data_IF_568473869359
#
_entry.id   IF_568473869359
#
_cell.length_a   1.000
_cell.length_b   1.000
_cell.length_c   1.000
_cell.angle_alpha   90.00
_cell.angle_beta   90.00
_cell.angle_gamma   90.00
#
_symmetry.space_group_name_H-M   'P 1'
#
loop_
_entity.id
_entity.type
_entity.pdbx_description
1 polymer ?
#
# COMPACT_ATOMS: atom_id res chain seq x y z
N UNK A 1 -25.82 -20.13 -46.69
CA UNK A 1 -24.68 -19.41 -46.13
C UNK A 1 -25.56 -19.14 -44.43
N UNK A 2 -24.92 -19.98 -43.40
CA UNK A 2 -25.18 -19.61 -42.48
C UNK A 2 -25.48 -18.91 -41.49
N UNK A 3 -25.78 -18.24 -41.04
CA UNK A 3 -25.76 -16.57 -40.53
C UNK A 3 -25.60 -17.02 -38.89
N UNK A 4 -24.32 -16.80 -38.37
CA UNK A 4 -24.24 -17.20 -36.69
C UNK A 4 -24.60 -16.86 -35.72
N UNK A 5 -25.64 -16.96 -35.05
CA UNK A 5 -26.29 -16.19 -33.96
C UNK A 5 -25.11 -15.85 -33.04
N UNK A 6 -25.58 -14.53 -31.97
CA UNK A 6 -24.79 -14.10 -30.86
C UNK A 6 -25.65 -13.39 -30.50
N UNK A 7 -25.49 -13.57 -28.90
CA UNK A 7 -26.59 -13.43 -27.98
C UNK A 7 -25.74 -12.02 -27.10
N UNK A 8 -26.16 -11.00 -26.39
CA UNK A 8 -26.48 -9.91 -25.62
C UNK A 8 -26.37 -10.64 -24.45
N UNK A 9 -26.00 -9.88 -23.21
CA UNK A 9 -26.80 -9.54 -21.61
C UNK A 9 -27.95 -9.82 -21.54
N UNK A 10 -28.59 -8.86 -22.50
CA UNK A 10 -30.35 -8.45 -22.04
C UNK A 10 -30.70 -9.28 -23.13
N UNK A 11 -30.45 -10.56 -24.20
CA UNK A 11 -31.38 -11.29 -24.70
C UNK A 11 -31.49 -12.67 -23.72
N UNK A 12 -31.09 -12.67 -23.02
CA UNK A 12 -31.00 -13.70 -21.98
C UNK A 12 -31.31 -13.65 -20.31
N UNK A 13 -32.19 -14.64 -19.80
CA UNK A 13 -32.11 -14.47 -18.18
C UNK A 13 -31.60 -16.13 -17.38
N UNK A 14 -31.15 -16.00 -16.27
CA UNK A 14 -31.22 -16.97 -15.85
C UNK A 14 -32.62 -17.57 -14.88
N UNK A 15 -32.47 -18.87 -15.62
CA UNK A 15 -33.31 -19.96 -14.60
C UNK A 15 -33.80 -20.24 -13.64
N UNK A 16 -34.38 -19.58 -12.81
CA UNK A 16 -34.13 -19.75 -10.93
C UNK A 16 -33.80 -21.60 -10.81
N UNK A 17 -33.22 -22.41 -9.62
CA UNK A 17 -33.18 -23.47 -9.37
C UNK A 17 -32.86 -23.43 -7.78
N UNK A 18 -33.87 -25.02 -7.74
CA UNK A 18 -33.71 -24.95 -5.96
C UNK A 18 -32.17 -24.57 -5.67
N UNK A 19 -32.21 -24.18 -4.12
CA UNK A 19 -31.11 -23.81 -3.47
C UNK A 19 -31.12 -23.55 -2.00
N UNK A 20 -30.15 -24.35 -1.18
CA UNK A 20 -30.31 -24.53 0.01
C UNK A 20 -29.29 -23.62 0.54
N UNK A 21 -28.56 -22.95 -0.30
CA UNK A 21 -27.22 -21.96 0.01
C UNK A 21 -28.07 -20.59 0.19
N UNK A 22 -28.25 -19.97 1.33
CA UNK A 22 -27.98 -18.98 1.84
C UNK A 22 -26.96 -17.85 1.43
N UNK A 23 -27.68 -16.39 0.58
CA UNK A 23 -26.72 -15.47 -0.04
C UNK A 23 -25.76 -15.32 0.39
N UNK A 24 -25.44 -14.50 2.18
CA UNK A 24 -24.21 -14.61 2.32
C UNK A 24 -23.56 -15.82 2.60
N UNK A 25 -23.55 -17.10 2.33
CA UNK A 25 -22.87 -18.10 2.52
C UNK A 25 -22.19 -18.75 1.33
N UNK A 26 -22.57 -17.92 0.33
CA UNK A 26 -21.69 -17.95 -1.43
C UNK A 26 -20.39 -17.13 -1.59
N UNK A 27 -19.16 -18.32 -1.69
CA UNK A 27 -18.36 -17.86 -2.00
C UNK A 27 -18.17 -17.63 -3.50
N UNK A 28 -17.71 -16.35 -3.97
CA UNK A 28 -17.47 -15.65 -5.03
C UNK A 28 -16.05 -15.10 -5.23
N UNK A 29 -14.74 -16.11 -4.51
CA UNK A 29 -13.57 -16.03 -4.82
C UNK A 29 -13.25 -17.01 -6.07
N UNK A 30 -12.59 -16.56 -7.37
CA UNK A 30 -12.33 -16.56 -8.40
C UNK A 30 -11.13 -16.86 -8.92
N UNK A 31 -10.53 -16.90 -9.88
CA UNK A 31 -9.49 -16.96 -10.79
C UNK A 31 -9.03 -15.86 -11.92
N UNK A 32 -8.30 -15.07 -11.46
CA UNK A 32 -7.76 -13.96 -12.36
C UNK A 32 -6.45 -14.40 -13.86
N UNK A 33 -5.64 -15.50 -12.91
CA UNK A 33 -4.61 -15.92 -13.71
C UNK A 33 -5.11 -18.02 -13.32
N UNK A 34 -3.67 -18.15 -13.95
CA UNK A 34 -3.45 -20.07 -13.69
C UNK A 34 -2.68 -19.77 -12.02
N UNK A 35 -2.16 -18.77 -11.74
CA UNK A 35 -1.58 -18.61 -9.98
C UNK A 35 -1.98 -17.12 -9.24
N UNK A 36 -2.76 -16.55 -9.93
CA UNK A 36 -3.50 -15.26 -9.29
C UNK A 36 -5.08 -15.89 -8.68
N UNK A 37 -5.55 -15.84 -7.43
CA UNK A 37 -7.03 -15.89 -7.32
C UNK A 37 -7.53 -14.64 -6.81
N UNK A 38 -8.64 -14.00 -6.87
CA UNK A 38 -9.37 -13.32 -6.25
C UNK A 38 -10.26 -13.27 -5.42
N UNK A 39 -10.37 -12.70 -4.15
CA UNK A 39 -11.92 -12.65 -3.07
C UNK A 39 -13.41 -12.58 -3.81
N UNK A 40 -13.47 -11.83 -4.70
CA UNK A 40 -14.11 -11.21 -5.78
C UNK A 40 -14.00 -11.18 -7.23
N UNK A 41 -15.04 -11.36 -7.68
CA UNK A 41 -14.66 -11.33 -9.28
C UNK A 41 -14.66 -9.97 -9.79
N UNK A 42 -14.04 -9.37 -9.43
CA UNK A 42 -14.14 -7.80 -10.04
C UNK A 42 -12.61 -7.04 -10.14
N UNK A 43 -12.34 -6.32 -11.40
CA UNK A 43 -11.50 -6.18 -11.84
C UNK A 43 -11.60 -4.65 -12.68
N UNK A 44 -11.02 -3.14 -12.51
CA UNK A 44 -10.61 -1.91 -12.44
C UNK A 44 -10.03 -2.06 -14.12
N UNK A 45 -10.95 -1.69 -14.56
CA UNK A 45 -10.33 -1.15 -16.40
C UNK A 45 -8.77 -0.54 -16.22
N UNK A 46 -8.37 -0.82 -16.89
CA UNK A 46 -6.54 -0.44 -17.52
C UNK A 46 -6.86 1.00 -18.43
N UNK A 47 -7.63 1.62 -18.07
CA UNK A 47 -7.95 3.33 -18.61
C UNK A 47 -7.46 4.44 -17.49
N UNK A 48 -6.83 5.19 -18.24
CA UNK A 48 -6.50 6.82 -17.30
C UNK A 48 -7.47 7.76 -16.33
N UNK A 49 -8.98 7.57 -17.05
CA UNK A 49 -10.12 7.75 -16.77
C UNK A 49 -10.44 6.96 -14.92
N UNK A 50 -10.33 5.85 -15.10
CA UNK A 50 -10.53 4.85 -14.29
C UNK A 50 -9.45 4.23 -13.04
N UNK A 51 -8.09 4.24 -13.30
CA UNK A 51 -7.70 3.57 -12.73
C UNK A 51 -5.98 3.72 -12.61
N UNK A 52 -5.58 4.52 -11.66
CA UNK A 52 -4.43 4.85 -10.71
C UNK A 52 -4.24 4.21 -9.50
N UNK A 53 -2.86 4.55 -8.77
CA UNK A 53 -2.65 4.05 -7.78
C UNK A 53 -3.83 4.17 -6.35
N UNK A 54 -4.69 5.31 -6.26
CA UNK A 54 -5.73 5.35 -5.30
C UNK A 54 -6.45 4.13 -5.45
N UNK A 55 -7.11 4.02 -6.80
CA UNK A 55 -8.25 2.71 -6.89
C UNK A 55 -7.57 1.45 -7.45
N UNK A 56 -6.77 1.51 -7.50
CA UNK A 56 -6.13 0.12 -7.25
C UNK A 56 -5.53 -0.39 -6.26
N UNK A 57 -5.30 0.45 -5.18
CA UNK A 57 -5.32 0.11 -3.68
C UNK A 57 -6.68 -0.18 -3.16
N UNK A 58 -7.65 0.64 -3.17
CA UNK A 58 -9.18 0.49 -2.71
C UNK A 58 -9.60 -0.75 -3.65
N UNK A 59 -9.77 -1.16 -4.86
CA UNK A 59 -9.54 -3.12 -5.20
C UNK A 59 -9.17 -3.92 -4.84
N UNK A 60 -7.99 -3.78 -4.51
CA UNK A 60 -6.96 -4.81 -3.38
C UNK A 60 -7.69 -5.16 -2.43
N UNK A 61 -7.80 -3.64 -1.14
CA UNK A 61 -8.52 -4.01 0.18
C UNK A 61 -9.92 -4.35 0.22
N UNK A 62 -10.84 -4.44 -1.25
CA UNK A 62 -11.99 -5.10 -1.40
C UNK A 62 -11.83 -6.55 -1.58
N UNK A 63 -10.65 -7.44 -2.40
CA UNK A 63 -10.62 -8.55 -2.30
C UNK A 63 -10.34 -8.09 -3.92
N UNK A 64 -10.87 -7.72 -4.67
CA UNK A 64 -10.10 -7.58 -6.30
C UNK A 64 -8.50 -7.24 -6.59
N UNK A 65 -8.61 -6.80 -7.98
CA UNK A 65 -7.39 -6.28 -8.65
C UNK A 65 -7.73 -5.32 -9.29
N UNK A 66 -6.94 -4.10 -9.43
CA UNK A 66 -6.88 -2.69 -10.48
C UNK A 66 -5.56 -2.76 -11.44
N UNK A 67 -5.71 -2.67 -12.63
CA UNK A 67 -4.95 -2.76 -13.73
C UNK A 67 -4.42 -1.43 -13.98
N UNK A 68 -3.32 -0.49 -14.11
CA UNK A 68 -2.92 0.15 -14.00
C UNK A 68 -2.86 1.41 -15.94
N UNK A 69 -3.48 1.76 -15.90
CA UNK A 69 -3.48 2.61 -17.54
C UNK A 69 -2.00 2.94 -17.79
N UNK A 70 -1.91 3.09 -19.30
CA UNK A 70 -0.56 3.10 -20.12
C UNK A 70 -0.16 4.25 -20.79
N UNK A 71 -0.97 5.52 -20.05
CA UNK A 71 -1.35 6.97 -20.37
C UNK A 71 -0.26 7.32 -19.45
N UNK A 72 1.13 7.52 -19.67
CA UNK A 72 1.93 7.86 -18.94
C UNK A 72 3.34 7.35 -19.11
N UNK A 73 4.45 8.07 -18.74
CA UNK A 73 5.75 7.39 -18.76
C UNK A 73 5.72 6.17 -17.62
N UNK A 74 7.03 5.39 -18.75
CA UNK A 74 7.55 4.13 -18.08
C UNK A 74 7.72 3.93 -16.16
N UNK A 75 8.35 5.27 -16.10
CA UNK A 75 9.01 5.90 -14.91
C UNK A 75 7.53 6.42 -14.06
N UNK A 76 6.25 7.18 -14.39
CA UNK A 76 5.77 7.24 -13.94
C UNK A 76 4.72 6.38 -13.28
N UNK A 77 4.69 5.10 -14.38
CA UNK A 77 4.03 3.97 -13.89
C UNK A 77 4.19 3.44 -13.27
N UNK A 78 5.52 3.12 -13.07
CA UNK A 78 6.30 2.01 -11.57
C UNK A 78 5.95 2.91 -10.41
N UNK A 79 6.35 4.56 -10.53
CA UNK A 79 5.95 4.82 -8.75
C UNK A 79 4.41 4.63 -9.02
N UNK A 80 3.02 4.36 -9.53
CA UNK A 80 1.97 4.37 -9.15
C UNK A 80 2.18 2.87 -8.51
N UNK A 81 2.55 2.03 -9.58
CA UNK A 81 3.12 0.49 -8.90
C UNK A 81 3.66 0.53 -7.55
N UNK A 82 4.54 1.41 -7.19
CA UNK A 82 5.53 1.33 -6.21
C UNK A 82 4.64 1.62 -5.12
N UNK A 83 3.61 2.57 -4.94
CA UNK A 83 2.45 3.07 -3.88
C UNK A 83 1.83 2.28 -3.89
N UNK A 84 1.05 1.17 -4.57
CA UNK A 84 0.45 0.21 -4.76
C UNK A 84 0.96 -1.07 -3.90
N UNK A 85 1.66 -1.41 -4.11
CA UNK A 85 2.61 -2.17 -3.24
C UNK A 85 3.30 -1.96 -1.63
N UNK A 86 3.15 -0.98 -1.76
CA UNK A 86 4.10 0.22 -0.24
C UNK A 86 2.97 0.14 0.81
N UNK A 87 1.45 0.14 0.24
CA UNK A 87 0.22 0.26 0.97
C UNK A 87 0.28 -0.34 2.14
N UNK A 88 -0.32 -1.78 2.30
CA UNK A 88 -0.30 -2.57 3.18
C UNK A 88 1.09 -3.59 3.75
N UNK A 89 2.40 -2.91 3.06
CA UNK A 89 3.77 -3.90 3.04
C UNK A 89 3.79 -3.78 4.75
N UNK A 90 3.30 -5.22 4.95
CA UNK A 90 3.47 -5.77 6.62
C UNK A 90 4.49 -5.47 7.49
N UNK A 91 5.82 -5.58 6.76
CA UNK A 91 6.92 -4.77 7.01
C UNK A 91 7.62 -3.63 5.44
N UNK A 92 7.91 -2.62 6.22
CA UNK A 92 8.52 -1.60 5.35
C UNK A 92 10.01 -2.08 4.65
N UNK A 93 9.97 -2.35 3.08
CA UNK A 93 11.19 -2.72 2.60
C UNK A 93 11.82 -1.18 1.92
N UNK A 94 13.08 -1.08 2.84
CA UNK A 94 13.42 0.22 1.94
C UNK A 94 13.01 1.38 2.58
N UNK A 95 12.86 1.69 3.85
CA UNK A 95 12.44 2.60 4.61
C UNK A 95 13.10 4.10 4.21
N UNK A 96 12.14 4.97 3.85
CA UNK A 96 12.91 6.73 3.81
C UNK A 96 13.44 7.01 5.08
N UNK A 97 14.75 6.97 4.92
CA UNK A 97 15.68 7.68 6.61
C UNK A 97 15.99 8.72 6.56
N UNK A 98 15.72 9.31 7.40
CA UNK A 98 16.48 11.14 7.58
C UNK A 98 18.04 10.97 8.51
N UNK A 99 18.94 12.05 8.19
CA UNK A 99 19.97 12.24 9.07
C UNK A 99 19.63 12.94 10.32
N UNK A 100 20.54 12.68 11.62
CA UNK A 100 20.52 13.17 12.47
C UNK A 100 20.34 14.87 12.23
N UNK A 101 21.01 15.63 11.37
CA UNK A 101 21.05 17.00 11.09
C UNK A 101 20.39 17.36 10.06
N UNK A 102 18.95 16.74 10.02
CA UNK A 102 18.37 17.33 8.98
C UNK A 102 16.90 17.75 9.74
N UNK A 103 16.85 19.11 9.20
CA UNK A 103 16.02 20.06 9.61
C UNK A 103 14.42 19.73 9.67
N UNK A 104 13.86 20.05 10.14
CA UNK A 104 12.17 19.64 10.85
C UNK A 104 11.59 20.42 9.53
N UNK A 105 12.04 21.46 9.21
CA UNK A 105 11.00 21.73 7.85
C UNK A 105 11.47 21.28 6.89
N UNK A 106 12.56 20.37 6.37
CA UNK A 106 12.77 18.77 5.37
C UNK A 106 11.46 17.54 5.94
N UNK A 107 11.78 17.36 7.05
CA UNK A 107 10.93 16.16 7.52
C UNK A 107 9.25 16.35 7.34
N UNK A 108 9.00 17.85 7.29
CA UNK A 108 7.77 18.08 7.26
C UNK A 108 7.04 18.29 5.58
N UNK A 109 7.87 18.59 4.89
CA UNK A 109 8.33 18.69 3.82
C UNK A 109 7.94 17.15 2.96
N UNK A 110 8.73 16.60 3.13
CA UNK A 110 8.64 14.51 2.97
C UNK A 110 7.33 14.02 2.86
N UNK A 111 6.81 14.38 5.11
CA UNK A 111 5.79 13.94 5.20
C UNK A 111 4.82 14.24 4.81
N UNK A 112 4.64 15.46 4.08
CA UNK A 112 3.42 16.20 3.30
C UNK A 112 3.22 15.50 2.30
N UNK A 113 4.32 15.05 1.21
CA UNK A 113 4.50 14.76 0.17
C UNK A 113 4.21 13.31 0.22
N UNK A 114 4.85 11.99 1.18
CA UNK A 114 4.72 10.98 0.89
C UNK A 114 3.47 10.10 2.08
N UNK A 115 3.21 11.00 2.95
CA UNK A 115 2.46 10.51 3.59
C UNK A 115 2.53 9.72 4.64
N UNK A 116 3.75 9.86 5.34
CA UNK A 116 4.34 8.75 6.48
C UNK A 116 4.51 9.75 7.47
N UNK A 117 4.18 9.25 8.42
CA UNK A 117 4.02 9.27 9.99
C UNK A 117 5.30 9.36 11.02
N UNK A 118 6.54 8.19 10.42
CA UNK A 118 8.13 8.05 11.14
C UNK A 118 8.98 7.97 10.36
N UNK A 119 9.82 8.24 10.82
CA UNK A 119 11.26 8.18 10.41
C UNK A 119 12.23 7.49 11.22
N UNK A 120 12.97 6.56 10.55
CA UNK A 120 14.27 5.80 11.12
C UNK A 120 15.45 7.07 10.76
N UNK A 121 16.11 7.13 11.97
CA UNK A 121 17.44 8.50 12.03
C UNK A 121 18.08 7.36 11.97
N UNK A 122 19.36 7.40 10.63
CA UNK A 122 20.43 6.76 10.62
C UNK A 122 21.79 7.87 10.61
N UNK A 123 22.96 7.62 10.57
CA UNK A 123 23.98 8.05 10.84
C UNK A 123 24.23 8.28 9.07
N UNK A 124 24.85 9.33 8.82
CA UNK A 124 25.48 9.37 7.41
C UNK A 124 26.33 8.47 7.27
N UNK A 125 27.01 8.01 6.08
CA UNK A 125 28.14 7.07 5.52
C UNK A 125 27.66 5.49 6.18
N UNK A 126 27.51 5.16 7.18
CA UNK A 126 27.28 3.95 8.41
C UNK A 126 26.01 3.38 8.14
N UNK A 127 24.74 4.50 7.68
CA UNK A 127 23.52 3.77 8.00
C UNK A 127 23.29 2.95 9.03
N UNK A 128 23.91 3.25 10.37
CA UNK A 128 23.52 2.91 11.56
C UNK A 128 22.48 3.73 11.74
N UNK A 129 21.47 2.79 12.76
CA UNK A 129 20.01 3.46 13.10
C UNK A 129 20.46 3.69 14.58
N UNK A 130 20.30 5.36 14.74
CA UNK A 130 20.34 6.02 15.72
C UNK A 130 19.14 6.69 16.70
N UNK A 131 17.97 6.42 15.88
CA UNK A 131 17.01 7.01 16.51
C UNK A 131 15.80 6.50 15.80
N UNK A 132 14.87 6.71 15.93
CA UNK A 132 13.02 7.23 15.35
C UNK A 132 12.79 8.44 15.38
N UNK A 133 12.31 8.98 15.07
CA UNK A 133 11.21 10.55 14.61
C UNK A 133 9.78 9.81 14.49
N UNK A 134 8.98 10.68 15.10
CA UNK A 134 7.60 10.26 14.57
C UNK A 134 6.50 11.48 14.42
N UNK A 135 5.47 11.41 14.37
CA UNK A 135 4.65 12.28 14.78
C UNK A 135 4.32 13.29 15.73
N UNK A 136 4.16 12.37 16.99
CA UNK A 136 4.36 12.09 18.38
C UNK A 136 5.57 13.85 18.64
N UNK A 137 6.84 13.40 18.23
CA UNK A 137 7.80 14.23 18.65
C UNK A 137 7.83 15.63 17.60
N UNK A 138 7.42 15.34 16.49
CA UNK A 138 7.13 16.86 16.27
C UNK A 138 6.02 17.51 16.54
N UNK A 139 4.51 17.24 17.62
CA UNK A 139 3.63 17.76 17.60
C UNK A 139 3.57 18.81 17.60
N UNK A 140 4.69 19.22 18.99
CA UNK A 140 4.56 20.45 19.61
C UNK A 140 5.80 21.68 19.68
N UNK A 141 6.51 20.83 18.42
CA UNK A 141 7.69 21.93 17.75
C UNK A 141 7.05 22.82 17.18
N UNK A 142 7.66 24.07 17.51
CA UNK A 142 7.38 25.70 16.58
C UNK A 142 8.44 25.76 15.80
N UNK A 143 9.48 25.49 16.17
CA UNK A 143 10.67 26.01 15.17
C UNK A 143 11.23 25.01 14.12
N UNK A 144 11.18 25.21 12.92
CA UNK A 144 11.36 24.14 11.69
C UNK A 144 12.53 24.30 11.62
N UNK A 145 13.37 24.97 12.02
CA UNK A 145 15.03 24.12 11.99
C UNK A 145 15.85 23.65 13.16
N UNK A 146 15.00 22.90 13.62
CA UNK A 146 15.15 21.97 14.86
C UNK A 146 15.51 20.86 13.87
N UNK A 147 16.81 20.74 14.18
CA UNK A 147 17.42 19.54 13.71
C UNK A 147 16.80 18.18 14.35
N UNK A 148 16.41 17.00 13.68
CA UNK A 148 15.73 15.61 13.77
C UNK A 148 16.47 14.79 14.93
N UNK A 149 17.58 15.41 15.63
CA UNK A 149 18.32 14.54 17.13
C UNK A 149 18.34 15.03 17.92
N UNK A 150 17.87 16.57 18.20
CA UNK A 150 16.60 16.75 19.19
C UNK A 150 15.70 16.66 19.79
N UNK A 151 14.76 16.00 18.38
CA UNK A 151 13.63 15.59 19.28
C UNK A 151 13.20 13.98 19.06
N UNK A 152 14.20 13.18 18.08
CA UNK A 152 14.29 11.91 17.65
C UNK A 152 14.08 11.17 18.83
N UNK A 153 13.49 10.00 19.21
CA UNK A 153 13.60 8.93 20.33
C UNK A 153 15.19 8.10 20.42
N UNK A 154 15.45 8.34 20.73
CA UNK A 154 17.08 7.26 20.76
C UNK A 154 17.77 6.34 21.68
N UNK A 155 16.63 6.59 22.77
CA UNK A 155 16.98 5.48 24.11
C UNK A 155 15.66 4.63 23.88
N UNK A 156 16.23 3.33 24.51
CA UNK A 156 15.05 1.83 24.72
C UNK A 156 14.09 1.78 23.46
N UNK A 157 14.70 2.04 22.59
CA UNK A 157 14.48 1.38 20.86
C UNK A 157 14.18 -0.06 21.21
N UNK A 158 13.02 -0.46 20.70
CA UNK A 158 12.21 -1.56 20.33
C UNK A 158 12.76 -1.98 19.41
N UNK A 159 14.43 -3.14 18.80
CA UNK A 159 14.38 -2.98 16.96
C UNK A 159 14.01 -4.72 17.06
N UNK A 160 14.12 -5.34 15.77
CA UNK A 160 14.29 -6.67 15.68
C UNK A 160 15.10 -7.08 15.10
N UNK A 161 15.92 -8.03 14.46
CA UNK A 161 16.30 -8.46 13.51
C UNK A 161 16.03 -9.01 12.24
N UNK A 162 17.00 -8.91 11.81
CA UNK A 162 16.93 -9.29 9.28
C UNK A 162 15.98 -10.68 9.87
N UNK A 163 15.30 -10.91 9.23
CA UNK A 163 14.66 -12.66 9.28
C UNK A 163 13.08 -12.73 10.45
N UNK A 164 13.19 -11.39 11.26
CA UNK A 164 11.90 -11.30 12.51
C UNK A 164 10.29 -11.79 11.50
N UNK A 165 10.28 -12.75 12.11
CA UNK A 165 8.47 -12.84 11.53
C UNK A 165 7.51 -11.96 11.66
N UNK A 166 6.34 -11.70 10.65
CA UNK A 166 5.62 -10.43 11.58
C UNK A 166 4.61 -11.41 12.46
N UNK A 167 4.67 -12.61 13.16
CA UNK A 167 3.60 -12.62 13.91
C UNK A 167 4.93 -12.04 15.73
N UNK A 168 6.33 -12.43 15.34
CA UNK A 168 6.93 -11.67 16.49
C UNK A 168 7.27 -10.49 16.54
N UNK A 169 6.85 -9.43 15.38
CA UNK A 169 6.85 -8.17 15.23
C UNK A 169 5.64 -7.51 15.71
N UNK A 170 4.46 -8.34 15.55
CA UNK A 170 3.39 -8.18 16.04
C UNK A 170 3.23 -8.07 17.46
N UNK A 171 3.89 -9.23 17.95
CA UNK A 171 3.74 -9.36 19.49
C UNK A 171 5.07 -8.30 20.21
N UNK A 172 6.11 -7.78 19.57
CA UNK A 172 6.44 -6.72 20.59
C UNK A 172 5.74 -5.30 20.70
N UNK A 173 5.25 -5.23 19.15
CA UNK A 173 4.20 -3.87 19.15
C UNK A 173 2.89 -3.90 19.86
N UNK A 174 2.28 -4.97 20.57
CA UNK A 174 1.41 -4.66 21.21
C UNK A 174 1.40 -4.53 22.73
#
# INVERSE_FOLDING_TARGET
MEIREGLTFDDVLLEPGASDVMPGQVDTSTRFTREISLNIPLVSSAMDTVTESRLAIAMAQAGGLGVLHRNMTPEEQAEQVREVKRYESGMVINPLTINPDTPLSEVLAIKSRRKISGFPVVEPGTGKLVGILTNRDMRFEGSSEVPAKALMTKDNLITVREGCTQAEARALLR
#
